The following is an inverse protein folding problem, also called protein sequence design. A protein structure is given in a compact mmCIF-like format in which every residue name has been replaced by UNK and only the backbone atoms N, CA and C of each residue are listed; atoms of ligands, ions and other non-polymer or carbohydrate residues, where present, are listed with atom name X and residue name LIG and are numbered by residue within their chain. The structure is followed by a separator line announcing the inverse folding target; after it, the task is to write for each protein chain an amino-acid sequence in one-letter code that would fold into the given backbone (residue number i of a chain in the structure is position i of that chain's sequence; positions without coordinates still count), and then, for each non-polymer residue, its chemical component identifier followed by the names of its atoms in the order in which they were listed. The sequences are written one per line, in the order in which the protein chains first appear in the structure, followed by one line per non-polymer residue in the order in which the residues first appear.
data_IF_803537958299
#
_entry.id   IF_803537958299
#
_cell.length_a   1.000
_cell.length_b   1.000
_cell.length_c   1.000
_cell.angle_alpha   90.00
_cell.angle_beta   90.00
_cell.angle_gamma   90.00
#
_symmetry.space_group_name_H-M   'P 1'
#
loop_
_entity.id
_entity.type
_entity.pdbx_description
1 polymer ?
#
# COMPACT_ATOMS: atom_id res chain seq x y z
N UNK A 1 3.55 33.28 -0.37
CA UNK A 1 4.97 32.63 0.21
C UNK A 1 4.90 31.41 1.09
N UNK A 2 3.81 30.94 1.59
CA UNK A 2 3.82 29.49 2.16
C UNK A 2 3.50 28.17 0.91
N UNK A 3 2.55 28.61 0.11
CA UNK A 3 2.52 27.66 -1.03
C UNK A 3 3.85 27.56 -1.67
N UNK A 4 4.29 28.58 -1.99
CA UNK A 4 5.68 28.40 -3.10
C UNK A 4 7.05 27.66 -1.60
N UNK A 5 6.84 27.82 -0.73
CA UNK A 5 7.81 26.95 0.51
C UNK A 5 7.07 25.81 0.38
N UNK A 6 5.93 25.34 0.64
CA UNK A 6 5.84 23.74 0.68
C UNK A 6 6.14 23.58 -0.70
N UNK A 7 5.43 24.11 -1.89
CA UNK A 7 6.23 23.52 -2.78
C UNK A 7 7.78 22.81 -3.04
N UNK A 8 8.65 24.08 -2.54
CA UNK A 8 9.80 23.82 -2.96
C UNK A 8 10.40 22.37 -1.54
N UNK A 9 9.55 22.36 -0.19
CA UNK A 9 9.85 21.21 0.78
C UNK A 9 9.29 20.24 -0.32
N UNK A 10 8.48 20.24 -1.21
CA UNK A 10 8.02 18.59 -1.72
C UNK A 10 8.74 18.89 -2.90
N UNK A 11 9.63 19.39 -3.47
CA UNK A 11 10.79 19.33 -5.01
C UNK A 11 11.55 18.48 -4.37
N UNK A 12 11.87 19.48 -3.14
CA UNK A 12 13.57 18.68 -2.10
C UNK A 12 13.21 17.11 -1.95
N UNK A 13 12.46 17.27 -1.54
CA UNK A 13 11.53 15.55 -0.83
C UNK A 13 11.84 14.65 -1.96
N UNK A 14 10.79 15.32 -3.08
CA UNK A 14 11.06 13.96 -4.40
C UNK A 14 12.28 14.02 -4.74
N UNK A 15 13.08 15.19 -4.97
CA UNK A 15 14.54 14.93 -5.58
C UNK A 15 15.68 13.92 -4.95
N UNK A 16 15.58 13.93 -3.33
CA UNK A 16 16.54 13.83 -2.11
C UNK A 16 16.11 12.42 -2.15
N UNK A 17 14.94 12.02 -1.95
CA UNK A 17 14.50 10.90 -1.48
C UNK A 17 13.53 10.28 -2.51
N UNK A 18 12.42 10.38 -3.02
CA UNK A 18 11.41 9.73 -3.96
C UNK A 18 12.13 8.83 -5.36
N UNK A 19 12.62 9.90 -5.58
CA UNK A 19 13.39 9.65 -7.40
C UNK A 19 14.05 8.72 -7.06
N UNK A 20 15.45 9.02 -6.12
CA UNK A 20 16.26 7.68 -6.00
C UNK A 20 15.95 6.80 -5.26
N UNK A 21 14.78 6.67 -4.77
CA UNK A 21 14.22 5.10 -3.90
C UNK A 21 13.20 4.55 -4.98
N UNK A 22 12.26 5.32 -5.41
CA UNK A 22 11.18 4.52 -6.87
C UNK A 22 11.90 4.63 -7.88
N UNK A 23 12.71 4.84 -8.44
CA UNK A 23 12.97 4.85 -9.96
C UNK A 23 13.85 3.21 -10.10
N UNK A 24 14.47 2.88 -9.38
CA UNK A 24 15.08 1.60 -9.68
C UNK A 24 14.31 0.37 -9.86
N UNK A 25 13.03 0.82 -8.38
CA UNK A 25 11.80 -0.44 -8.33
C UNK A 25 10.99 -0.45 -8.98
N UNK A 26 10.48 0.91 -9.56
CA UNK A 26 9.43 0.83 -10.87
C UNK A 26 10.29 0.70 -12.18
N UNK A 27 11.63 1.09 -12.45
CA UNK A 27 11.82 -0.09 -13.70
C UNK A 27 12.39 -1.85 -13.47
N UNK A 28 12.93 -2.11 -12.49
CA UNK A 28 13.04 -3.44 -12.07
C UNK A 28 11.50 -4.07 -12.04
N UNK A 29 10.59 -3.77 -11.64
CA UNK A 29 8.96 -4.25 -12.00
C UNK A 29 8.47 -4.29 -13.00
N UNK A 30 8.74 -3.05 -13.86
CA UNK A 30 8.32 -3.12 -15.26
C UNK A 30 8.94 -3.90 -16.33
N UNK A 31 10.80 -4.47 -16.19
CA UNK A 31 10.63 -5.32 -16.54
C UNK A 31 10.58 -6.80 -16.35
N UNK A 32 10.45 -7.08 -14.70
CA UNK A 32 9.90 -8.45 -13.84
C UNK A 32 8.55 -8.52 -14.56
N UNK A 33 7.43 -7.26 -14.58
CA UNK A 33 6.57 -7.53 -15.37
C UNK A 33 6.09 -7.67 -17.11
N UNK A 34 7.02 -7.69 -17.68
CA UNK A 34 7.63 -7.45 -18.57
C UNK A 34 7.87 -9.21 -19.19
N UNK A 35 8.17 -9.61 -18.74
CA UNK A 35 9.10 -11.30 -18.56
C UNK A 35 7.58 -12.33 -18.71
N UNK A 36 7.80 -13.31 -19.28
CA UNK A 36 6.80 -14.55 -19.23
C UNK A 36 6.90 -15.16 -17.70
N UNK A 37 5.88 -14.78 -17.18
CA UNK A 37 5.92 -15.26 -16.01
C UNK A 37 6.13 -16.62 -15.54
N UNK A 38 6.74 -17.10 -15.00
CA UNK A 38 6.55 -18.56 -14.21
C UNK A 38 5.01 -18.99 -14.31
N UNK A 39 4.64 -19.80 -15.41
CA UNK A 39 3.11 -20.26 -14.82
C UNK A 39 3.44 -20.94 -13.10
N UNK A 40 2.39 -20.12 -12.28
CA UNK A 40 2.70 -19.95 -10.67
C UNK A 40 1.93 -21.96 -10.95
N UNK A 41 2.71 -22.49 -10.12
CA UNK A 41 2.34 -23.99 -9.15
C UNK A 41 0.86 -24.06 -8.96
N UNK A 42 0.23 -25.04 -9.56
CA UNK A 42 -1.17 -24.73 -9.29
C UNK A 42 -1.55 -24.98 -7.84
N UNK A 43 -0.45 -25.10 -6.98
CA UNK A 43 -0.63 -25.54 -5.13
C UNK A 43 -0.70 -23.79 -4.90
N UNK A 44 0.11 -23.03 -5.10
CA UNK A 44 0.19 -21.68 -5.26
C UNK A 44 -1.30 -21.02 -5.52
N UNK A 45 -1.56 -21.15 -6.53
CA UNK A 45 -2.40 -20.44 -6.42
C UNK A 45 -4.39 -21.24 -5.79
N UNK A 46 -3.86 -21.92 -5.91
CA UNK A 46 -4.78 -22.49 -5.06
C UNK A 46 -4.93 -21.90 -3.60
N UNK A 47 -3.74 -21.69 -2.96
CA UNK A 47 -3.58 -20.89 -1.70
C UNK A 47 -4.29 -19.76 -1.70
N UNK A 48 -3.35 -18.97 -2.74
CA UNK A 48 -3.87 -17.21 -3.12
C UNK A 48 -4.97 -17.20 -3.32
N UNK A 49 -5.87 -18.04 -4.04
CA UNK A 49 -7.44 -17.78 -4.26
C UNK A 49 -8.46 -18.28 -3.02
N UNK A 50 -7.40 -18.93 -1.98
CA UNK A 50 -8.62 -19.47 -1.27
C UNK A 50 -8.54 -18.22 0.05
N UNK A 51 -6.70 -18.01 0.43
CA UNK A 51 -6.58 -17.01 1.25
C UNK A 51 -7.13 -15.70 0.68
N UNK A 52 -6.56 -15.11 -0.50
CA UNK A 52 -6.86 -13.46 -1.08
C UNK A 52 -7.86 -13.45 -2.22
N UNK A 53 -8.21 -14.70 -2.70
CA UNK A 53 -9.59 -14.55 -3.62
C UNK A 53 -9.12 -14.02 -5.07
N UNK A 54 -7.81 -14.34 -5.15
CA UNK A 54 -6.98 -14.20 -6.14
C UNK A 54 -6.12 -14.76 -6.89
N UNK A 55 -5.35 -14.77 -7.59
CA UNK A 55 -4.71 -15.96 -8.36
C UNK A 55 -3.36 -15.97 -7.41
N UNK A 56 -2.07 -16.55 -7.49
CA UNK A 56 -0.78 -16.53 -7.28
C UNK A 56 0.19 -15.50 -8.17
N UNK A 57 -0.59 -15.07 -9.39
CA UNK A 57 -0.37 -14.14 -10.36
C UNK A 57 0.31 -13.01 -9.88
N UNK A 58 -0.81 -12.19 -8.57
CA UNK A 58 -0.56 -11.12 -7.81
C UNK A 58 0.84 -10.75 -7.01
N UNK A 59 1.34 -12.35 -6.76
CA UNK A 59 2.30 -12.28 -5.78
C UNK A 59 3.38 -11.30 -6.06
N UNK A 60 4.23 -10.94 -7.49
CA UNK A 60 5.00 -10.32 -7.35
C UNK A 60 4.78 -8.55 -7.00
N UNK A 61 3.49 -8.52 -7.06
CA UNK A 61 2.90 -6.92 -6.94
C UNK A 61 2.93 -6.67 -5.18
N UNK A 62 2.64 -7.72 -4.55
CA UNK A 62 2.65 -7.54 -3.30
C UNK A 62 3.74 -7.60 -3.07
N UNK A 63 5.05 -8.52 -3.60
CA UNK A 63 6.01 -8.11 -2.47
C UNK A 63 6.58 -6.93 -3.16
N UNK A 64 6.61 -6.39 -4.37
CA UNK A 64 6.89 -4.91 -4.88
C UNK A 64 6.78 -3.96 -4.07
N UNK A 65 5.45 -4.48 -3.81
CA UNK A 65 4.30 -3.06 -2.70
C UNK A 65 5.26 -3.25 -1.36
N UNK A 66 5.83 -4.30 -1.05
CA UNK A 66 6.25 -4.64 0.50
C UNK A 66 7.23 -4.10 0.68
N UNK A 67 8.02 -4.26 -0.38
CA UNK A 67 9.75 -3.97 -0.50
C UNK A 67 9.68 -2.40 -1.26
N UNK A 68 9.57 -2.21 -2.41
CA UNK A 68 8.91 -1.07 -2.52
C UNK A 68 8.61 0.11 -2.49
N UNK A 69 7.66 0.35 -1.52
CA UNK A 69 6.83 1.03 -1.05
C UNK A 69 5.78 1.57 -1.88
N UNK A 70 5.17 2.54 -1.16
CA UNK A 70 3.93 3.51 -2.02
C UNK A 70 4.67 4.12 -2.99
N UNK A 71 4.44 4.26 -4.04
CA UNK A 71 3.14 3.66 -4.94
C UNK A 71 3.48 2.56 -5.71
N UNK A 72 5.02 1.87 -5.19
CA UNK A 72 5.13 1.05 -5.65
C UNK A 72 4.31 -0.61 -6.01
N UNK A 73 3.71 -0.72 -5.24
CA UNK A 73 2.70 -2.02 -5.31
C UNK A 73 1.47 -1.75 -6.28
N UNK A 74 1.11 -0.62 -6.29
CA UNK A 74 0.02 -0.04 -7.20
C UNK A 74 0.51 -0.22 -8.39
N UNK A 75 1.44 0.55 -8.69
CA UNK A 75 1.82 0.61 -9.91
C UNK A 75 1.92 -1.17 -10.42
N UNK A 76 3.02 -1.77 -10.06
CA UNK A 76 2.81 -3.49 -10.19
C UNK A 76 1.66 -4.52 -10.39
N UNK A 77 0.09 -4.15 -9.72
CA UNK A 77 -1.01 -4.53 -10.10
C UNK A 77 -1.31 -4.33 -11.40
N UNK A 78 -1.17 -2.66 -11.65
CA UNK A 78 -1.59 -2.37 -13.03
C UNK A 78 -0.73 -2.81 -13.98
N UNK A 79 0.94 -3.05 -14.11
CA UNK A 79 1.38 -3.47 -15.06
C UNK A 79 0.73 -5.38 -15.18
N UNK A 80 0.72 -5.66 -14.01
CA UNK A 80 0.00 -7.15 -14.34
C UNK A 80 -1.15 -7.11 -14.70
N UNK A 81 -2.45 -6.11 -14.81
CA UNK A 81 -3.13 -6.22 -15.51
C UNK A 81 -2.98 -6.17 -17.05
N UNK A 82 -2.73 -4.59 -16.89
CA UNK A 82 -2.32 -4.62 -18.30
C UNK A 82 -1.20 -5.51 -19.38
N UNK A 83 -0.71 -6.06 -18.41
CA UNK A 83 -0.19 -7.72 -19.06
C UNK A 83 -0.86 -8.96 -19.23
N UNK A 84 -2.13 -8.49 -19.15
CA UNK A 84 -2.92 -9.85 -18.97
C UNK A 84 -3.03 -11.02 -18.00
N UNK A 85 -2.19 -10.98 -16.98
CA UNK A 85 -1.50 -11.68 -15.84
C UNK A 85 -2.90 -11.78 -15.22
N UNK A 86 -3.49 -10.62 -14.58
CA UNK A 86 -4.72 -10.48 -13.89
C UNK A 86 -5.71 -9.94 -14.58
N UNK A 87 -7.19 -10.57 -13.95
CA UNK A 87 -8.32 -10.10 -14.74
C UNK A 87 -8.97 -8.79 -13.89
N UNK A 88 -9.43 -8.11 -14.44
CA UNK A 88 -9.74 -6.65 -14.08
C UNK A 88 -10.19 -7.12 -12.22
N UNK A 89 -10.96 -8.27 -11.93
CA UNK A 89 -11.48 -7.60 -10.44
C UNK A 89 -10.49 -8.34 -9.47
N UNK A 90 -9.44 -9.14 -9.87
CA UNK A 90 -8.36 -9.60 -9.14
C UNK A 90 -7.17 -8.32 -9.00
N UNK A 91 -7.13 -7.63 -9.93
CA UNK A 91 -6.44 -6.07 -10.58
C UNK A 91 -6.79 -5.60 -8.91
N UNK A 92 -8.15 -5.10 -9.49
CA UNK A 92 -8.92 -4.29 -8.49
C UNK A 92 -9.03 -4.62 -6.54
N UNK A 93 -9.41 -6.26 -6.66
CA UNK A 93 -8.92 -6.69 -5.41
C UNK A 93 -7.91 -6.40 -4.92
N UNK A 94 -6.27 -7.18 -5.92
CA UNK A 94 -4.93 -6.80 -5.23
C UNK A 94 -4.49 -5.55 -4.98
N UNK A 95 -4.93 -4.47 -5.46
CA UNK A 95 -4.94 -3.24 -5.29
C UNK A 95 -5.02 -2.74 -3.58
N UNK A 96 -6.52 -3.50 -3.47
CA UNK A 96 -6.30 -3.61 -2.12
C UNK A 96 -5.04 -3.64 -0.81
N UNK A 97 -4.60 -4.42 -1.00
CA UNK A 97 -3.59 -5.07 -0.04
C UNK A 97 -2.27 -5.25 -0.65
N UNK A 98 -2.20 -5.16 -1.81
CA UNK A 98 -0.83 -5.02 -2.26
C UNK A 98 -0.01 -3.82 -2.68
N UNK A 99 -0.85 -2.53 -2.19
CA UNK A 99 0.28 -1.27 -2.03
C UNK A 99 0.37 -0.40 -1.02
N UNK A 100 1.74 -0.74 -0.29
CA UNK A 100 2.07 -0.68 0.77
C UNK A 100 3.48 0.29 1.16
N UNK A 101 3.92 0.37 2.68
CA UNK A 101 5.09 1.02 2.53
C UNK A 101 5.77 0.41 2.84
N UNK A 102 7.28 0.58 2.04
CA UNK A 102 8.64 -0.22 2.43
C UNK A 102 9.08 -0.13 3.65
N UNK A 103 10.64 -1.27 3.70
CA UNK A 103 11.01 -1.03 5.14
C UNK A 103 12.30 0.08 5.09
N UNK A 104 12.62 0.83 4.20
CA UNK A 104 13.07 1.98 4.19
C UNK A 104 12.50 3.08 5.17
N UNK A 105 10.78 3.23 4.75
CA UNK A 105 10.64 4.32 5.41
C UNK A 105 10.09 4.04 7.03
N UNK A 106 10.00 3.11 7.27
CA UNK A 106 10.00 2.43 8.66
C UNK A 106 11.33 2.55 9.34
N UNK A 107 12.32 2.17 9.02
CA UNK A 107 13.41 2.05 9.55
C UNK A 107 14.06 3.93 9.53
N UNK A 108 14.44 4.66 8.54
CA UNK A 108 14.73 5.71 8.20
C UNK A 108 13.88 6.57 8.95
N UNK A 109 12.66 6.99 8.60
CA UNK A 109 11.89 8.12 8.90
C UNK A 109 11.04 7.95 10.43
N UNK A 110 10.50 6.56 10.61
CA UNK A 110 9.95 6.08 11.89
C UNK A 110 10.96 5.67 12.92
N UNK A 111 11.71 5.09 12.45
CA UNK A 111 12.48 4.18 13.81
C UNK A 111 13.79 5.37 13.78
N UNK A 112 14.57 5.93 12.84
CA UNK A 112 15.61 6.41 13.01
C UNK A 112 15.18 8.08 13.90
N UNK A 113 14.71 8.76 12.83
CA UNK A 113 13.95 10.75 13.18
C UNK A 113 12.77 10.57 14.02
N UNK A 114 11.71 9.52 14.04
CA UNK A 114 10.94 10.25 15.46
C UNK A 114 10.61 9.16 16.47
N UNK A 115 11.41 7.66 16.40
CA UNK A 115 11.16 6.95 17.50
C UNK A 115 12.55 6.72 18.09
N UNK A 116 13.67 7.44 17.38
CA UNK A 116 15.24 7.19 17.71
C UNK A 116 15.86 5.42 17.72
N UNK A 117 14.84 4.82 17.47
CA UNK A 117 15.01 3.18 16.88
C UNK A 117 14.86 2.84 16.27
N UNK A 118 15.76 2.17 15.25
CA UNK A 118 15.68 1.72 14.21
C UNK A 118 14.92 0.10 14.12
N UNK A 119 15.21 -0.37 15.42
CA UNK A 119 14.48 -1.74 15.46
C UNK A 119 13.27 -1.96 15.74
N UNK A 120 13.16 -0.50 16.59
CA UNK A 120 11.02 -0.35 16.92
C UNK A 120 10.46 -0.09 15.55
N UNK A 121 11.15 0.63 14.38
CA UNK A 121 10.74 1.00 13.13
C UNK A 121 10.64 -0.24 12.22
N UNK A 122 11.88 -1.35 12.67
CA UNK A 122 11.53 -2.40 11.70
C UNK A 122 10.53 -3.19 12.28
N UNK A 123 10.11 -3.49 14.04
CA UNK A 123 9.24 -4.07 14.19
C UNK A 123 7.90 -3.50 13.80
N UNK A 124 7.42 -2.41 13.92
CA UNK A 124 6.56 -1.54 13.33
C UNK A 124 6.20 -2.16 11.76
N UNK A 125 7.03 -2.00 10.70
CA UNK A 125 7.17 -2.71 9.59
C UNK A 125 6.79 -4.19 9.47
N UNK A 126 7.65 -4.77 10.19
CA UNK A 126 6.48 -6.54 10.30
C UNK A 126 5.02 -6.38 10.79
N UNK A 127 4.54 -5.62 11.70
CA UNK A 127 3.48 -5.44 11.97
C UNK A 127 2.67 -4.99 10.37
N UNK A 128 3.62 -3.87 9.95
CA UNK A 128 2.36 -3.37 8.64
C UNK A 128 2.08 -4.11 7.54
N UNK A 129 3.60 -5.58 7.41
CA UNK A 129 3.30 -6.44 6.32
C UNK A 129 2.43 -7.23 6.88
N UNK A 130 2.10 -7.57 8.35
CA UNK A 130 1.23 -8.63 8.40
C UNK A 130 -0.26 -8.23 9.03
N UNK A 131 -0.44 -6.71 8.43
CA UNK A 131 -2.02 -5.83 8.78
C UNK A 131 -1.60 -5.92 6.95
N UNK A 132 -1.03 -6.13 6.27
CA UNK A 132 -1.59 -5.99 4.91
C UNK A 132 -2.27 -7.09 4.68
N UNK A 133 -0.80 -8.20 5.03
CA UNK A 133 -1.97 -9.96 4.71
C UNK A 133 -3.42 -9.85 5.28
N UNK A 134 -3.67 -9.46 6.59
CA UNK A 134 -4.62 -9.77 7.10
C UNK A 134 -5.68 -9.19 6.85
N UNK A 135 -5.55 -8.00 6.46
CA UNK A 135 -6.17 -7.12 5.15
C UNK A 135 -6.93 -7.70 4.09
N UNK A 136 -6.14 -8.04 3.92
CA UNK A 136 -6.21 -8.89 2.08
C UNK A 136 -7.19 -10.30 1.96
N UNK A 137 -7.14 -10.95 3.45
CA UNK A 137 -7.77 -11.97 4.17
C UNK A 137 -9.16 -11.59 4.78
N UNK A 138 -9.38 -10.22 4.93
CA UNK A 138 -10.07 -10.12 5.36
C UNK A 138 -11.51 -9.27 4.35
N UNK A 139 -10.87 -9.30 3.20
CA UNK A 139 -12.08 -8.76 2.53
C UNK A 139 -12.89 -9.19 1.38
N UNK A 140 -13.72 -9.14 1.86
CA UNK A 140 -15.12 -9.80 1.47
C UNK A 140 -15.42 -10.54 -0.25
N UNK A 141 -16.21 -11.83 -0.89
CA UNK A 141 -15.79 -12.39 -2.03
C UNK A 141 -14.48 -12.77 -2.09
N UNK A 142 -14.11 -13.01 -3.85
CA UNK A 142 -13.73 -13.42 -4.21
C UNK A 142 -13.25 -12.65 -5.69
N UNK A 143 -12.66 -12.91 -6.32
CA UNK A 143 -12.68 -12.10 -7.91
C UNK A 143 -12.74 -13.79 -8.47
N UNK A 144 -14.14 -13.27 -9.58
CA UNK A 144 -14.55 -14.68 -10.08
C UNK A 144 -13.45 -14.97 -10.93
N UNK A 145 -13.45 -16.21 -11.65
CA UNK A 145 -12.86 -17.33 -11.91
C UNK A 145 -12.92 -16.47 -13.85
N UNK A 146 -12.15 -16.04 -14.20
CA UNK A 146 -11.84 -15.19 -15.13
C UNK A 146 -11.18 -16.21 -16.84
N UNK A 147 -11.80 -16.31 -17.89
CA UNK A 147 -10.76 -17.18 -18.97
C UNK A 147 -9.87 -15.78 -19.09
N UNK A 148 -8.69 -16.15 -18.56
CA UNK A 148 -7.27 -14.83 -19.71
C UNK A 148 -7.82 -15.67 -20.75
N UNK A 149 -7.07 -14.49 -21.41
CA UNK A 149 -6.29 -14.24 -22.88
C UNK A 149 -4.87 -15.00 -22.76
N UNK A 150 -4.52 -16.13 -22.52
CA UNK A 150 -2.81 -16.44 -22.99
C UNK A 150 -2.72 -15.22 -23.96
N UNK A 151 -2.12 -14.18 -23.84
CA UNK A 151 -1.21 -13.56 -24.89
C UNK A 151 -0.15 -13.82 -24.73
N UNK A 152 -0.17 -14.89 -25.71
CA UNK A 152 1.23 -15.17 -26.30
C UNK A 152 2.05 -13.85 -26.38
N UNK A 153 3.19 -13.83 -24.98
CA UNK A 153 4.30 -12.70 -25.70
C UNK A 153 5.11 -13.06 -25.82
N UNK A 154 5.90 -12.20 -27.18
CA UNK A 154 6.80 -12.73 -27.62
C UNK A 154 7.90 -12.23 -26.44
N UNK A 155 9.38 -13.11 -26.34
CA UNK A 155 10.17 -12.85 -25.50
C UNK A 155 10.62 -11.34 -25.66
N UNK A 156 10.29 -10.26 -24.97
CA UNK A 156 11.10 -9.09 -25.22
C UNK A 156 12.59 -9.10 -25.41
N UNK A 157 12.98 -8.06 -26.17
CA UNK A 157 14.59 -8.05 -26.58
C UNK A 157 14.76 -7.10 -25.56
N UNK A 158 15.82 -7.49 -24.81
CA UNK A 158 16.47 -6.65 -23.27
C UNK A 158 17.00 -5.32 -24.21
N UNK A 159 17.15 -5.21 -25.43
CA UNK A 159 17.71 -3.59 -25.84
C UNK A 159 16.42 -2.91 -25.70
N UNK A 160 15.08 -3.05 -25.86
CA UNK A 160 13.81 -2.53 -25.88
C UNK A 160 13.31 -2.54 -24.68
N UNK A 161 13.71 -3.24 -23.86
CA UNK A 161 13.11 -3.48 -22.75
C UNK A 161 12.98 -2.08 -21.27
N UNK A 162 14.53 -2.60 -21.73
CA UNK A 162 14.79 -1.32 -20.67
C UNK A 162 14.74 0.25 -20.90
N UNK A 163 14.68 0.76 -22.00
CA UNK A 163 14.49 2.05 -22.25
C UNK A 163 12.76 2.11 -22.48
N UNK A 164 12.10 1.49 -22.53
CA UNK A 164 10.83 1.55 -22.14
C UNK A 164 10.18 1.50 -20.69
N UNK A 165 11.01 0.45 -20.09
CA UNK A 165 10.47 -0.06 -18.26
C UNK A 165 11.00 1.99 -17.95
N UNK A 166 12.50 2.19 -18.36
CA UNK A 166 12.80 3.73 -18.04
C UNK A 166 11.62 4.62 -17.73
N UNK A 167 11.56 5.12 -19.20
CA UNK A 167 10.77 5.55 -19.83
C UNK A 167 9.16 5.67 -19.26
N UNK A 168 8.36 4.95 -19.22
CA UNK A 168 7.58 4.19 -18.34
C UNK A 168 7.76 5.02 -16.55
N UNK A 169 8.61 4.43 -15.97
CA UNK A 169 9.13 5.15 -14.83
C UNK A 169 9.28 6.02 -14.54
N UNK A 170 9.87 7.31 -15.32
CA UNK A 170 10.10 8.51 -15.14
C UNK A 170 8.67 8.86 -15.23
N UNK A 171 7.67 8.49 -16.42
CA UNK A 171 6.61 9.60 -16.53
C UNK A 171 5.77 8.97 -15.43
N UNK A 172 5.58 8.06 -14.61
CA UNK A 172 4.58 7.35 -13.87
C UNK A 172 5.65 7.90 -12.07
N UNK A 173 6.87 8.53 -12.41
CA UNK A 173 7.68 9.22 -11.14
C UNK A 173 7.07 10.83 -10.99
N UNK A 174 7.17 11.27 -12.47
CA UNK A 174 6.60 12.67 -12.79
C UNK A 174 5.13 12.86 -11.88
N UNK A 175 4.17 12.42 -12.10
CA UNK A 175 2.90 12.31 -11.87
C UNK A 175 3.26 12.23 -9.84
N UNK A 176 3.18 11.43 -9.04
CA UNK A 176 3.66 10.99 -7.81
C UNK A 176 4.18 12.42 -7.56
N UNK A 177 5.72 12.61 -7.72
CA UNK A 177 6.11 13.65 -7.47
C UNK A 177 5.11 15.31 -7.81
N UNK A 178 4.38 15.69 -8.80
CA UNK A 178 3.53 16.56 -8.98
C UNK A 178 3.18 16.13 -7.43
N UNK A 179 1.59 15.45 -7.10
CA UNK A 179 1.14 15.14 -5.93
C UNK A 179 1.85 15.43 -5.13
N UNK A 180 2.95 14.82 -4.71
CA UNK A 180 3.66 15.13 -3.53
C UNK A 180 4.04 16.80 -3.29
N UNK A 181 4.31 17.43 -4.38
CA UNK A 181 4.80 18.94 -4.66
C UNK A 181 3.36 19.79 -4.35
N UNK A 182 1.94 19.19 -4.47
CA UNK A 182 1.02 19.61 -4.55
C UNK A 182 0.02 19.49 -3.18
N UNK A 183 0.76 18.40 -2.45
CA UNK A 183 -0.10 18.08 -1.30
C UNK A 183 0.49 18.97 0.35
N UNK A 184 2.11 18.74 -0.20
CA UNK A 184 3.23 19.82 0.19
C UNK A 184 2.67 21.29 0.25
N UNK A 185 2.41 21.55 -0.59
CA UNK A 185 2.02 23.10 -1.14
C UNK A 185 0.47 23.57 -0.07
N UNK A 186 -0.17 22.62 -0.31
CA UNK A 186 -1.64 22.94 0.33
C UNK A 186 -1.63 22.55 2.20
N UNK A 187 -0.62 21.74 2.44
CA UNK A 187 -0.47 21.31 3.88
C UNK A 187 0.62 23.02 4.66
N UNK A 188 1.45 23.54 3.72
CA UNK A 188 1.97 24.55 4.02
C UNK A 188 0.99 25.69 4.19
N UNK A 189 0.11 25.86 3.40
CA UNK A 189 -0.70 27.39 3.67
C UNK A 189 -1.98 26.66 4.79
N UNK A 190 -2.55 25.40 4.78
CA UNK A 190 -3.24 24.90 6.16
C UNK A 190 -2.79 25.66 7.63
N UNK A 191 -1.29 25.15 7.53
CA UNK A 191 -0.34 25.58 8.65
C UNK A 191 -0.35 27.00 8.50
N UNK A 192 -0.03 27.57 7.44
CA UNK A 192 -0.20 29.33 7.23
C UNK A 192 -1.02 29.86 7.91
N UNK A 193 -2.44 29.32 7.75
CA UNK A 193 -3.84 30.31 7.71
C UNK A 193 -4.48 29.45 9.27
N UNK A 194 -3.38 29.25 10.05
CA UNK A 194 -3.66 28.92 11.20
C UNK A 194 -4.87 27.59 11.57
N UNK A 195 -5.30 26.68 10.42
CA UNK A 195 -6.08 25.69 10.38
C UNK A 195 -5.52 24.64 11.24
N UNK A 196 -4.38 24.01 11.38
CA UNK A 196 -4.00 23.21 12.15
C UNK A 196 -3.71 23.34 13.46
N UNK A 197 -3.88 25.00 13.78
CA UNK A 197 -3.51 25.41 15.72
C UNK A 197 -5.18 25.12 16.39
N UNK A 198 -5.72 25.22 15.30
CA UNK A 198 -7.39 24.48 15.56
C UNK A 198 -7.64 23.25 16.58
N UNK A 199 -6.71 22.59 16.24
CA UNK A 199 -6.72 20.99 16.38
C UNK A 199 -6.24 21.27 18.12
N UNK A 200 -7.27 20.32 18.74
CA UNK A 200 -7.28 19.94 20.00
C UNK A 200 -5.75 19.83 20.94
N UNK A 201 -5.00 19.07 20.47
CA UNK A 201 -3.50 18.38 20.61
C UNK A 201 -3.11 18.15 19.64
N UNK A 202 -1.40 18.14 19.77
CA UNK A 202 -0.36 17.76 19.04
C UNK A 202 -0.64 16.39 18.13
N UNK A 203 -0.94 15.29 18.84
CA UNK A 203 -1.58 14.14 18.46
C UNK A 203 -2.83 14.46 17.04
N UNK A 204 -3.83 15.29 17.61
CA UNK A 204 -5.04 15.42 16.56
C UNK A 204 -4.14 16.03 15.52
N UNK A 205 -3.22 17.00 15.77
CA UNK A 205 -2.65 17.71 14.68
C UNK A 205 -1.85 16.46 13.73
N UNK A 206 -1.33 15.52 14.34
CA UNK A 206 0.17 14.65 13.79
C UNK A 206 -1.06 13.70 12.59
N UNK A 207 -1.89 13.42 13.55
CA UNK A 207 -2.91 12.33 12.67
C UNK A 207 -3.81 12.79 11.63
N UNK A 208 -4.61 14.74 11.48
CA UNK A 208 -4.78 15.19 10.47
C UNK A 208 -3.78 15.60 8.92
N UNK A 209 -2.99 16.21 9.52
CA UNK A 209 -1.74 16.00 8.91
C UNK A 209 -1.39 15.24 7.90
N UNK A 210 -1.12 13.80 8.42
CA UNK A 210 -0.39 12.77 8.49
C UNK A 210 -1.76 11.92 7.32
N UNK A 211 -2.80 12.51 7.94
CA UNK A 211 -3.87 11.76 6.78
C UNK A 211 -4.11 12.26 5.55
N UNK A 212 -3.71 13.62 5.24
CA UNK A 212 -3.78 14.50 4.15
C UNK A 212 -2.37 14.25 3.36
N UNK A 213 -1.23 14.10 3.79
CA UNK A 213 0.55 13.89 3.70
C UNK A 213 0.87 13.27 5.05
N UNK A 214 1.38 11.86 4.36
CA UNK A 214 1.76 10.76 5.64
C UNK A 214 3.21 11.20 6.18
N UNK A 215 4.39 11.79 5.51
CA UNK A 215 5.81 12.41 6.16
C UNK A 215 5.53 13.33 7.01
N UNK A 216 4.83 14.43 6.81
CA UNK A 216 4.05 15.39 7.40
C UNK A 216 3.95 15.54 9.00
N UNK A 217 2.72 14.39 8.47
CA UNK A 217 1.78 13.67 9.91
C UNK A 217 2.97 12.95 10.85
N UNK A 218 3.59 11.93 10.47
CA UNK A 218 4.65 10.97 11.07
C UNK A 218 5.88 12.25 11.76
N UNK A 219 6.50 13.11 11.12
CA UNK A 219 6.96 14.19 11.62
C UNK A 219 6.50 15.16 12.94
N UNK A 220 4.96 14.93 13.37
CA UNK A 220 4.70 15.39 14.34
C UNK A 220 4.95 14.67 15.58
N UNK A 221 4.61 12.99 15.00
CA UNK A 221 4.88 12.40 16.26
C UNK A 221 6.69 11.73 16.89
N UNK A 222 6.17 12.72 17.87
CA UNK A 222 8.15 12.52 18.30
C UNK A 222 7.88 12.24 20.18
N UNK A 223 8.09 11.10 20.18
CA UNK A 223 8.46 10.71 21.81
C UNK A 223 7.55 9.35 21.95
N UNK A 224 7.52 8.77 23.04
CA UNK A 224 7.38 7.34 23.48
C UNK A 224 5.85 7.46 23.66
N UNK A 225 5.39 6.02 23.28
CA UNK A 225 4.15 6.12 22.72
C UNK A 225 3.44 6.60 21.18
N UNK A 226 4.22 6.81 20.42
CA UNK A 226 3.99 7.36 18.99
C UNK A 226 3.99 6.27 18.17
N UNK A 227 4.27 5.24 18.27
CA UNK A 227 4.01 3.48 17.56
C UNK A 227 2.72 3.38 17.23
N UNK A 228 1.86 3.14 17.90
CA UNK A 228 0.58 3.03 17.10
C UNK A 228 -0.38 4.15 16.34
N UNK A 229 0.06 5.64 16.15
CA UNK A 229 0.01 6.42 15.42
C UNK A 229 0.75 6.80 14.24
N UNK A 230 1.75 6.07 14.22
CA UNK A 230 2.78 6.03 13.12
C UNK A 230 2.42 4.76 12.21
N UNK A 231 1.90 3.49 12.92
CA UNK A 231 1.28 2.76 12.33
C UNK A 231 -0.09 2.32 11.83
N UNK A 232 -1.06 3.68 12.45
CA UNK A 232 -2.55 4.02 11.77
C UNK A 232 -1.92 4.57 10.82
N UNK A 233 -1.10 5.73 10.67
CA UNK A 233 -1.21 6.50 9.78
C UNK A 233 -0.33 6.00 8.22
N UNK A 234 1.06 4.66 8.72
CA UNK A 234 1.39 3.97 7.75
C UNK A 234 0.14 2.85 7.06
N UNK A 235 -0.57 2.52 7.66
CA UNK A 235 -0.99 1.63 7.14
C UNK A 235 -2.51 2.26 6.13
N UNK A 236 -3.02 3.34 6.65
CA UNK A 236 -3.73 4.34 6.08
C UNK A 236 -2.81 5.14 4.86
N UNK A 237 -1.84 5.62 4.74
CA UNK A 237 -0.91 6.09 3.48
C UNK A 237 -1.30 7.61 3.18
N UNK A 238 -2.20 8.17 3.95
CA UNK A 238 -2.25 9.61 3.62
C UNK A 238 -3.10 9.74 2.14
N UNK A 239 -4.04 11.09 1.80
CA UNK A 239 -4.75 11.07 0.70
C UNK A 239 -3.84 11.18 -0.28
N UNK A 240 -2.16 12.00 0.04
CA UNK A 240 -1.69 11.80 -0.88
C UNK A 240 -0.84 10.41 -2.43
N UNK A 241 -0.31 9.89 -0.92
CA UNK A 241 -0.46 7.77 -1.67
C UNK A 241 -1.65 7.49 -2.11
N UNK A 242 -2.79 8.27 -1.56
CA UNK A 242 -3.75 7.72 -2.47
C UNK A 242 -4.15 8.35 -3.97
N UNK A 243 -3.79 9.61 -4.17
CA UNK A 243 -3.80 10.19 -5.10
C UNK A 243 -2.80 9.71 -6.04
N UNK A 244 -1.95 9.69 -5.58
CA UNK A 244 -0.26 8.48 -6.39
C UNK A 244 -0.88 7.27 -7.25
N UNK A 245 -1.52 6.28 -5.76
CA UNK A 245 -1.86 5.26 -6.56
C UNK A 245 -3.19 5.29 -7.23
N UNK A 246 -3.71 6.28 -7.10
CA UNK A 246 -5.10 6.11 -8.16
C UNK A 246 -4.65 6.67 -9.94
N UNK A 247 -4.07 7.62 -10.14
CA UNK A 247 -3.06 8.37 -10.86
C UNK A 247 -2.41 7.65 -11.95
N UNK A 248 -2.28 5.74 -11.36
CA UNK A 248 -1.55 4.96 -12.04
C UNK A 248 -2.53 3.56 -12.22
N UNK A 249 -3.73 3.50 -11.24
CA UNK A 249 -4.69 2.39 -12.09
C UNK A 249 -5.77 3.16 -12.70
N UNK A 250 -6.22 4.15 -12.63
CA UNK A 250 -6.92 4.87 -13.26
C UNK A 250 -6.62 4.94 -15.12
N UNK A 251 -5.32 5.00 -15.42
CA UNK A 251 -5.03 5.35 -16.45
C UNK A 251 -5.10 3.52 -17.21
N UNK A 252 -5.22 2.45 -16.82
CA UNK A 252 -5.87 1.50 -16.76
C UNK A 252 -7.31 1.03 -17.30
N UNK A 253 -7.86 1.92 -16.33
CA UNK A 253 -9.45 2.06 -16.40
C UNK A 253 -9.89 0.55 -15.47
N UNK A 254 -9.32 0.62 -14.39
CA UNK A 254 -9.61 0.43 -12.77
C UNK A 254 -9.65 1.19 -11.91
N UNK A 255 -11.33 0.40 -10.96
CA UNK A 255 -12.19 1.03 -10.13
C UNK A 255 -11.85 0.30 -9.41
N UNK A 256 -11.47 0.17 -7.66
CA UNK A 256 -11.26 -0.48 -7.19
C UNK A 256 -12.13 0.20 -5.53
N UNK A 257 -13.30 -0.53 -5.74
CA UNK A 257 -14.40 -0.01 -4.87
C UNK A 257 -14.01 0.26 -3.22
N UNK A 258 -13.24 -0.65 -2.76
CA UNK A 258 -13.23 -1.40 -1.64
C UNK A 258 -12.20 -0.84 -1.10
N UNK A 259 -11.13 0.13 -1.87
CA UNK A 259 -9.36 0.25 -1.68
C UNK A 259 -9.59 1.19 -0.44
N UNK A 260 -10.22 2.49 -0.49
CA UNK A 260 -10.48 3.21 0.83
C UNK A 260 -10.36 2.51 2.01
N UNK A 261 -11.42 1.74 2.14
CA UNK A 261 -11.63 0.95 3.13
C UNK A 261 -11.02 0.02 3.85
N UNK A 262 -10.31 -1.09 2.65
CA UNK A 262 -9.31 -1.70 3.13
C UNK A 262 -8.17 -1.16 3.69
N UNK A 263 -7.52 0.52 2.97
CA UNK A 263 -6.35 0.66 3.25
C UNK A 263 -6.71 1.38 5.05
N UNK A 264 -8.15 2.03 5.44
CA UNK A 264 -8.73 2.42 6.38
C UNK A 264 -8.09 0.98 7.70
N UNK A 265 -9.04 0.21 6.98
CA UNK A 265 -9.08 -1.22 7.96
C UNK A 265 -7.11 -1.75 8.30
N UNK A 266 -6.31 -1.69 7.44
CA UNK A 266 -5.39 -1.91 7.34
C UNK A 266 -4.29 -1.01 8.35
N UNK A 267 -4.84 0.43 8.05
CA UNK A 267 -4.13 1.45 9.43
C UNK A 267 -4.70 0.79 11.10
N UNK A 268 -5.67 0.49 11.12
CA UNK A 268 -6.10 0.21 12.23
C UNK A 268 -6.09 -1.08 12.82
N UNK A 269 -5.78 -2.32 11.93
CA UNK A 269 -4.96 -3.66 11.96
C UNK A 269 -3.77 -3.33 12.64
N UNK A 270 -3.43 -2.55 11.96
CA UNK A 270 -1.23 -1.90 12.52
C UNK A 270 -1.24 -1.19 13.74
N UNK A 271 -2.42 -0.40 14.24
CA UNK A 271 -2.69 0.47 15.08
C UNK A 271 -2.89 -0.45 16.08
N UNK A 272 -3.52 -1.49 16.01
CA UNK A 272 -4.04 -2.51 17.38
C UNK A 272 -2.81 -3.50 17.64
N UNK A 273 -2.22 -3.81 16.61
CA UNK A 273 -0.86 -4.47 16.57
C UNK A 273 0.00 -3.93 16.95
N UNK A 274 0.29 -2.08 16.84
CA UNK A 274 1.71 -1.50 17.53
C UNK A 274 0.94 -1.62 18.80
N UNK A 275 -0.25 -1.39 19.25
CA UNK A 275 -0.66 -1.21 20.82
C UNK A 275 -0.47 -2.37 21.77
N UNK A 276 -0.44 -3.85 20.53
CA UNK A 276 -0.72 -5.10 22.08
C UNK A 276 1.18 -5.27 21.61
N UNK A 277 2.34 -4.91 20.89
CA UNK A 277 3.60 -5.01 20.69
C UNK A 277 4.14 -4.02 22.07
N UNK A 278 3.45 -2.90 21.66
CA UNK A 278 4.51 -1.81 22.28
C UNK A 278 3.65 -1.19 23.97
N UNK A 279 2.76 -1.42 23.92
CA UNK A 279 1.87 -0.91 25.19
C UNK A 279 0.64 -1.95 25.73
N UNK A 280 1.54 -3.11 25.53
CA UNK A 280 0.34 -4.56 26.24
C UNK A 280 -0.58 -4.44 27.20
N UNK A 281 -2.12 -4.21 27.06
CA UNK A 281 -2.61 -4.19 28.05
C UNK A 281 -3.85 -5.28 27.58
N UNK A 282 -4.63 -5.99 29.05
CA UNK A 282 -5.39 -7.44 27.98
C UNK A 282 -6.54 -6.61 27.20
N UNK A 283 -6.91 -5.79 27.12
CA UNK A 283 -7.76 -4.83 25.44
C UNK A 283 -7.07 -4.84 24.56
N UNK A 284 -5.74 -4.39 24.72
CA UNK A 284 -4.68 -4.26 23.47
C UNK A 284 -4.52 -5.70 22.50
N UNK A 285 -4.07 -6.80 23.64
CA UNK A 285 -3.88 -7.92 23.89
C UNK A 285 -5.38 -8.91 23.00
N UNK A 286 -6.34 -9.25 23.67
CA UNK A 286 -7.48 -9.42 23.26
C UNK A 286 -8.30 -9.01 21.78
N UNK A 287 -7.94 -7.12 21.58
CA UNK A 287 -8.54 -6.95 20.19
C UNK A 287 -7.58 -7.71 19.26
N UNK A 288 -6.34 -7.09 19.52
CA UNK A 288 -5.15 -8.37 18.57
C UNK A 288 -5.34 -9.47 17.99
N UNK A 289 -5.82 -10.30 18.83
CA UNK A 289 -5.79 -11.93 18.90
C UNK A 289 -7.45 -12.19 18.80
N UNK A 290 -8.38 -11.67 18.51
CA UNK A 290 -9.80 -11.23 18.10
C UNK A 290 -9.96 -11.05 16.89
N UNK A 291 -8.86 -10.13 15.94
CA UNK A 291 -8.94 -9.82 14.52
C UNK A 291 -7.82 -10.56 13.84
N UNK A 292 -7.12 -10.92 14.75
CA UNK A 292 -5.99 -11.78 13.75
C UNK A 292 -6.76 -12.95 13.45
N UNK A 293 -7.61 -13.98 14.90
CA UNK A 293 -8.48 -15.01 14.57
C UNK A 293 -9.78 -15.06 13.67
N UNK A 294 -10.28 -13.60 13.60
CA UNK A 294 -11.25 -13.24 12.80
C UNK A 294 -10.64 -13.21 10.96
N UNK A 295 -9.45 -12.51 10.73
CA UNK A 295 -8.53 -12.22 9.66
C UNK A 295 -8.28 -13.84 9.10
N UNK A 296 -8.31 -15.23 10.14
CA UNK A 296 -7.93 -16.00 9.64
C UNK A 296 -8.97 -17.34 9.43
N UNK A 297 -9.99 -16.69 9.88
CA UNK A 297 -11.13 -17.48 9.58
C UNK A 297 -12.18 -16.93 8.43
N UNK A 298 -12.07 -16.01 8.12
CA UNK A 298 -12.45 -15.08 6.74
C UNK A 298 -12.53 -16.24 5.57
N UNK A 299 -11.69 -16.47 5.06
CA UNK A 299 -11.34 -17.46 3.82
C UNK A 299 -12.42 -18.61 3.96
N UNK A 300 -12.41 -19.46 5.31
CA UNK A 300 -13.04 -20.67 5.34
C UNK A 300 -14.72 -20.28 5.70
N UNK A 301 -15.34 -19.00 6.26
CA UNK A 301 -16.53 -18.56 5.93
C UNK A 301 -17.13 -18.09 5.00
N UNK A 302 -15.86 -17.89 4.08
CA UNK A 302 -16.11 -17.51 2.53
C UNK A 302 -16.30 -18.72 1.64
N UNK A 303 -15.96 -19.73 2.14
CA UNK A 303 -15.95 -20.50 1.33
C UNK A 303 -17.26 -21.40 1.59
N UNK A 304 -17.36 -21.67 3.32
CA UNK A 304 -18.73 -22.07 3.00
C UNK A 304 -19.85 -21.61 2.57
N UNK A 305 -19.98 -19.91 2.71
CA UNK A 305 -20.84 -19.38 2.29
C UNK A 305 -21.25 -19.44 0.79
N UNK A 306 -20.12 -19.46 -0.28
CA UNK A 306 -20.30 -19.92 -1.63
C UNK A 306 -21.05 -21.92 -1.69
N UNK A 307 -20.38 -22.46 -0.72
CA UNK A 307 -21.15 -23.85 -1.15
C UNK A 307 -22.81 -23.81 -0.94
N UNK A 308 -23.05 -22.84 0.44
CA UNK A 308 -24.82 -23.04 0.28
C UNK A 308 -25.67 -22.15 -0.66
N UNK A 309 -24.27 -21.07 -1.34
CA UNK A 309 -25.36 -20.27 -1.98
C UNK A 309 -25.38 -21.81 -3.45
N UNK A 310 -24.43 -22.76 -3.56
CA UNK A 310 -24.64 -23.32 -4.37
C UNK A 310 -25.64 -24.33 -4.65
N UNK A 311 -25.88 -24.71 -3.21
CA UNK A 311 -27.05 -26.04 -2.90
C UNK A 311 -28.81 -24.91 -2.74
N UNK A 312 -28.69 -24.04 -2.44
CA UNK A 312 -29.95 -23.38 -2.72
C UNK A 312 -30.31 -23.11 -4.21
N UNK A 313 -29.16 -22.95 -4.79
CA UNK A 313 -29.90 -22.36 -6.45
C UNK A 313 -30.07 -24.06 -7.43
N UNK A 314 -29.66 -25.31 -6.74
CA UNK A 314 -30.11 -26.46 -7.41
C UNK A 314 -31.72 -26.75 -6.45
#
# INVERSE_FOLDING_TARGET
QAAASGALQGLRACAARVIPALLPFFVVSRMLTALPLPTPWRRADRLFRALFGVRAACLPALLTGLLGGYPAGAAAVTELYRAGALSKAEAERALCFCNNSGPGFFAGLIGAAVLGDVRRGLILYGLHALSALLTGLLLPGSAPPAALRTVRREKPVLSSLLPEAVQGSCAALLQVSGLIVFFSSMLAVLRAAGLTALLPNRLAEALACGALELSSGILLLSGHGAEAACALLMGWGGLCVHFQAMSLWQTAGLRPHGYFSAKLLHGLLSAVLALACFAPSPAALLSAGALTACALLAPLLRKIRAGNLRHAAV
#
